data_IF_563702628099
#
_entry.id   IF_563702628099
#
_cell.length_a   1.000
_cell.length_b   1.000
_cell.length_c   1.000
_cell.angle_alpha   90.00
_cell.angle_beta   90.00
_cell.angle_gamma   90.00
#
_symmetry.space_group_name_H-M   'P 1'
#
loop_
_entity.id
_entity.type
_entity.pdbx_description
1 polymer ?
#
# COMPACT_ATOMS: atom_id res chain seq x y z
N UNK A 1 23.27 -1.14 -10.09
CA UNK A 1 22.93 0.14 -9.47
C UNK A 1 21.20 0.15 -9.32
N UNK A 2 20.75 0.71 -7.62
CA UNK A 2 19.59 0.29 -7.69
C UNK A 2 18.96 1.49 -8.19
N UNK A 3 17.36 1.37 -8.90
CA UNK A 3 16.72 2.22 -9.91
C UNK A 3 16.81 3.47 -8.85
N UNK A 4 16.47 4.51 -9.59
CA UNK A 4 15.96 6.11 -9.06
C UNK A 4 15.16 6.24 -8.73
N UNK A 5 14.28 6.95 -7.78
CA UNK A 5 12.65 7.09 -7.63
C UNK A 5 11.97 7.47 -8.72
N UNK A 6 12.75 7.96 -9.52
CA UNK A 6 11.74 7.92 -11.28
C UNK A 6 11.28 6.81 -11.80
N UNK A 7 12.95 5.68 -11.48
CA UNK A 7 12.39 4.54 -12.50
C UNK A 7 11.47 3.87 -11.12
N UNK A 8 11.41 4.26 -9.91
CA UNK A 8 10.52 3.14 -9.13
C UNK A 8 9.24 3.44 -9.24
N UNK A 9 8.91 4.53 -9.50
CA UNK A 9 7.57 5.91 -9.71
C UNK A 9 6.92 4.75 -11.29
N UNK A 10 7.93 4.59 -12.20
CA UNK A 10 7.54 4.65 -13.67
C UNK A 10 7.06 2.85 -13.71
N UNK A 11 8.11 2.34 -12.88
CA UNK A 11 8.14 0.27 -12.56
C UNK A 11 6.17 0.52 -11.61
N UNK A 12 6.29 0.93 -10.66
CA UNK A 12 4.79 1.13 -9.93
C UNK A 12 3.96 1.55 -11.11
N UNK A 13 3.76 2.71 -11.98
CA UNK A 13 2.37 3.31 -12.51
C UNK A 13 2.62 1.87 -13.17
N UNK A 14 3.72 1.28 -14.42
CA UNK A 14 3.07 0.88 -15.53
C UNK A 14 2.77 -1.26 -14.74
N UNK A 15 2.59 -1.55 -13.26
CA UNK A 15 2.46 -2.52 -12.85
C UNK A 15 0.95 -2.19 -12.25
N UNK A 16 0.64 -0.94 -12.21
CA UNK A 16 -0.64 -0.52 -11.51
C UNK A 16 -1.87 -0.88 -13.11
N UNK A 17 -1.07 0.17 -13.98
CA UNK A 17 -1.54 0.23 -15.49
C UNK A 17 -2.14 -1.20 -16.20
N UNK A 18 -1.16 -2.28 -15.85
CA UNK A 18 -1.16 -3.46 -16.26
C UNK A 18 -2.45 -4.22 -15.03
N UNK A 19 -2.01 -3.72 -14.40
CA UNK A 19 -3.39 -4.93 -12.91
C UNK A 19 -4.07 -4.42 -13.28
N UNK A 20 -4.80 -3.12 -13.35
CA UNK A 20 -6.04 -2.21 -12.67
C UNK A 20 -6.58 -1.54 -14.70
N UNK A 21 -5.83 -1.93 -15.26
CA UNK A 21 -6.36 -1.53 -16.41
C UNK A 21 -7.00 0.35 -16.47
N UNK A 22 -6.02 1.07 -15.85
CA UNK A 22 -5.93 2.60 -15.94
C UNK A 22 -4.98 3.06 -16.27
N UNK A 23 -5.19 3.94 -16.81
CA UNK A 23 -4.53 4.99 -17.66
C UNK A 23 -3.62 5.52 -16.68
N UNK A 24 -1.91 5.65 -17.48
CA UNK A 24 -0.98 6.32 -16.75
C UNK A 24 -1.32 7.31 -16.28
N UNK A 25 -1.75 8.16 -16.88
CA UNK A 25 -2.61 9.82 -16.14
C UNK A 25 -2.90 9.74 -14.98
N UNK A 26 -3.67 8.85 -14.81
CA UNK A 26 -4.36 8.37 -13.44
C UNK A 26 -3.48 7.79 -12.54
N UNK A 27 -2.43 7.34 -12.72
CA UNK A 27 -1.92 6.89 -11.53
C UNK A 27 -0.42 8.02 -11.44
N UNK A 28 -1.33 9.21 -10.61
CA UNK A 28 -0.23 9.69 -9.94
C UNK A 28 0.31 9.51 -8.11
N UNK A 29 1.10 10.62 -8.05
CA UNK A 29 1.59 10.05 -6.37
C UNK A 29 0.72 10.57 -5.21
N UNK A 30 0.07 11.09 -5.60
CA UNK A 30 -1.22 11.19 -4.49
C UNK A 30 -2.21 10.17 -4.86
N UNK A 31 -2.48 9.71 -6.01
CA UNK A 31 -3.50 8.44 -6.41
C UNK A 31 -3.72 7.81 -5.11
N UNK A 32 -4.49 7.10 -4.73
CA UNK A 32 -5.26 6.18 -3.85
C UNK A 32 -5.42 4.79 -4.20
N UNK A 33 -4.83 3.90 -3.84
CA UNK A 33 -5.06 2.47 -4.72
C UNK A 33 -6.33 2.08 -4.70
N UNK A 34 -7.22 2.26 -3.81
CA UNK A 34 -8.76 1.47 -4.05
C UNK A 34 -9.80 3.04 -4.02
N UNK A 35 -9.57 3.92 -3.60
CA UNK A 35 -10.49 5.09 -3.61
C UNK A 35 -10.29 5.54 -5.46
N UNK A 36 -9.29 6.08 -5.44
CA UNK A 36 -9.05 6.56 -7.32
C UNK A 36 -8.54 5.52 -8.49
N UNK A 37 -8.20 4.63 -8.19
CA UNK A 37 -7.67 3.63 -8.87
C UNK A 37 -8.55 2.50 -9.17
N UNK A 38 -9.38 2.46 -8.02
CA UNK A 38 -10.56 1.30 -7.79
C UNK A 38 -9.68 -0.23 -7.79
N UNK A 39 -8.90 -0.08 -6.86
CA UNK A 39 -8.23 -1.49 -6.87
C UNK A 39 -8.96 -2.61 -5.81
N UNK A 40 -8.93 -3.64 -5.64
CA UNK A 40 -9.85 -4.50 -5.01
C UNK A 40 -9.21 -5.54 -4.70
N UNK A 41 -9.70 -6.20 -3.76
CA UNK A 41 -8.71 -6.86 -2.80
C UNK A 41 -7.96 -8.13 -3.85
N UNK A 42 -8.64 -8.59 -4.92
CA UNK A 42 -7.65 -9.79 -5.70
C UNK A 42 -6.90 -9.11 -6.08
N UNK A 43 -7.09 -8.02 -6.96
CA UNK A 43 -5.93 -6.87 -7.55
C UNK A 43 -4.55 -6.80 -6.87
N UNK A 44 -5.12 -6.92 -5.78
CA UNK A 44 -3.81 -6.84 -4.58
C UNK A 44 -2.58 -7.82 -4.98
N UNK A 45 -3.09 -9.02 -4.83
CA UNK A 45 -2.18 -10.19 -5.20
C UNK A 45 -1.73 -10.09 -6.72
N UNK A 46 -2.08 -9.21 -7.48
CA UNK A 46 -1.97 -9.17 -9.15
C UNK A 46 -0.44 -8.18 -9.18
N UNK A 47 -0.49 -6.80 -8.17
CA UNK A 47 0.03 -5.73 -8.25
C UNK A 47 1.24 -6.33 -7.31
N UNK A 48 0.90 -6.71 -6.66
CA UNK A 48 2.33 -7.44 -5.77
C UNK A 48 3.22 -8.07 -6.68
N UNK A 49 2.55 -9.23 -6.90
CA UNK A 49 3.14 -10.17 -8.31
C UNK A 49 4.13 -9.48 -9.18
N UNK A 50 3.43 -8.86 -9.84
CA UNK A 50 4.21 -7.45 -10.86
C UNK A 50 4.85 -6.60 -10.31
N UNK A 51 4.68 -6.17 -9.05
CA UNK A 51 5.84 -5.73 -8.49
C UNK A 51 7.12 -6.54 -7.94
N UNK A 52 6.80 -7.75 -7.82
CA UNK A 52 8.03 -8.38 -6.94
C UNK A 52 8.75 -9.00 -8.92
N UNK A 53 8.07 -8.59 -9.93
CA UNK A 53 8.88 -9.56 -10.85
C UNK A 53 9.65 -8.19 -11.48
N UNK A 54 9.20 -7.01 -11.25
CA UNK A 54 9.58 -5.91 -11.87
C UNK A 54 11.13 -5.36 -10.92
N UNK A 55 11.03 -5.39 -9.60
CA UNK A 55 12.18 -5.01 -8.78
C UNK A 55 12.83 -6.28 -8.45
N UNK A 56 12.45 -7.29 -8.48
CA UNK A 56 13.61 -8.89 -8.49
C UNK A 56 13.74 -8.63 -6.92
N UNK A 57 12.19 -8.45 -6.19
CA UNK A 57 12.21 -8.43 -4.82
C UNK A 57 11.00 -9.44 -3.93
N UNK A 58 11.71 -10.03 -3.31
CA UNK A 58 10.10 -10.52 -2.89
C UNK A 58 9.16 -9.67 -1.78
N UNK A 59 7.97 -9.43 -1.70
CA UNK A 59 6.93 -8.74 -1.17
C UNK A 59 5.77 -9.58 -0.01
N UNK A 60 6.10 -9.57 1.19
CA UNK A 60 5.22 -10.85 2.00
C UNK A 60 4.29 -10.00 2.11
N UNK A 61 3.05 -10.38 1.57
CA UNK A 61 1.50 -9.43 1.76
C UNK A 61 1.24 -8.65 2.79
N UNK A 62 1.65 -9.24 4.20
CA UNK A 62 1.24 -8.90 5.47
C UNK A 62 2.32 -7.51 5.85
N UNK A 63 3.30 -6.97 4.90
CA UNK A 63 3.90 -5.85 4.92
C UNK A 63 3.79 -4.53 4.22
N UNK A 64 2.53 -4.99 2.93
CA UNK A 64 1.78 -3.83 2.40
C UNK A 64 0.15 -3.73 3.35
N UNK A 65 -0.42 -5.03 3.02
CA UNK A 65 -1.69 -4.84 3.69
C UNK A 65 -1.58 -6.38 5.15
N UNK A 66 -1.29 -5.39 6.20
CA UNK A 66 -1.72 -5.97 7.77
C UNK A 66 -3.19 -6.11 7.72
N UNK A 67 -3.89 -7.82 6.75
CA UNK A 67 -5.29 -8.14 7.23
C UNK A 67 -4.71 -8.60 8.60
N UNK A 68 -3.81 -9.23 9.12
CA UNK A 68 -3.40 -9.80 10.44
C UNK A 68 -4.27 -8.94 11.57
N UNK A 69 -4.10 -7.52 11.42
CA UNK A 69 -4.09 -6.11 12.27
C UNK A 69 -5.35 -6.39 11.75
N UNK A 70 -6.36 -6.02 11.03
CA UNK A 70 -7.50 -5.22 10.20
C UNK A 70 -8.18 -6.49 10.75
N UNK A 71 -8.05 -7.38 11.09
CA UNK A 71 -9.31 -8.70 11.48
C UNK A 71 -8.94 -8.92 13.15
N UNK A 72 -8.46 -8.72 13.71
CA UNK A 72 -8.03 -9.08 14.77
C UNK A 72 -8.83 -8.16 15.85
N UNK A 73 -9.61 -9.11 16.65
CA UNK A 73 -10.65 -8.65 17.60
C UNK A 73 -9.66 -7.54 18.93
N UNK A 74 -8.57 -7.62 18.99
CA UNK A 74 -7.56 -7.19 19.66
C UNK A 74 -7.43 -5.84 19.33
N UNK A 75 -7.28 -5.19 18.15
CA UNK A 75 -7.28 -4.58 17.34
C UNK A 75 -8.02 -3.82 16.68
N UNK A 76 -9.33 -4.18 16.87
CA UNK A 76 -10.72 -3.59 15.76
C UNK A 76 -11.56 -3.72 16.99
N UNK A 77 -12.32 -2.22 17.43
CA UNK A 77 -13.34 -2.21 18.19
C UNK A 77 -14.40 -1.43 17.46
N UNK A 78 -15.27 -1.50 17.51
CA UNK A 78 -16.67 -1.15 16.76
C UNK A 78 -16.70 -0.62 15.54
N UNK A 79 -15.85 -1.44 14.71
CA UNK A 79 -15.38 -0.93 13.29
C UNK A 79 -14.08 -0.48 12.91
N UNK A 80 -13.38 0.53 14.20
CA UNK A 80 -12.41 1.30 14.26
C UNK A 80 -11.54 0.29 14.76
N UNK A 81 -9.73 0.76 14.16
CA UNK A 81 -8.47 0.46 14.46
C UNK A 81 -8.29 1.12 16.19
N UNK A 82 -8.28 0.29 17.25
CA UNK A 82 -7.79 0.83 18.73
C UNK A 82 -6.31 1.45 18.56
N UNK A 83 -6.11 2.41 19.10
CA UNK A 83 -5.02 3.11 19.97
C UNK A 83 -3.51 1.63 19.90
N UNK A 84 -3.96 0.65 19.90
CA UNK A 84 -2.80 -0.34 20.39
C UNK A 84 -2.81 -0.91 18.99
N UNK A 85 -3.91 -0.73 18.23
CA UNK A 85 -3.85 -1.35 16.72
C UNK A 85 -3.02 -0.27 15.77
N UNK A 86 -3.33 1.02 15.70
CA UNK A 86 -2.31 1.67 15.37
C UNK A 86 -1.14 2.09 15.95
N UNK A 87 -0.68 1.36 16.96
CA UNK A 87 0.61 1.35 17.05
C UNK A 87 1.59 0.64 16.33
N UNK A 88 0.52 -0.45 16.28
CA UNK A 88 1.32 -2.10 15.22
C UNK A 88 1.21 -1.43 13.93
N UNK A 89 0.38 -0.73 13.37
CA UNK A 89 0.06 0.00 12.09
C UNK A 89 1.42 0.79 11.87
N UNK A 90 1.59 1.80 12.54
CA UNK A 90 2.81 2.36 12.54
C UNK A 90 4.29 1.30 12.47
N UNK A 91 4.26 0.30 13.28
CA UNK A 91 5.14 0.28 12.77
C UNK A 91 5.20 -0.83 12.10
N UNK A 92 4.72 -1.14 11.71
CA UNK A 92 4.62 -2.61 10.16
C UNK A 92 4.37 -1.42 9.08
N UNK A 93 4.54 -0.49 9.29
CA UNK A 93 3.77 0.49 7.91
C UNK A 93 4.73 1.31 8.03
N UNK A 94 6.55 1.81 8.43
CA UNK A 94 6.64 3.35 8.23
C UNK A 94 6.47 3.97 7.25
N UNK A 95 6.18 3.20 6.07
CA UNK A 95 6.57 3.96 5.04
C UNK A 95 5.27 4.65 4.02
N UNK A 96 3.88 4.63 4.98
CA UNK A 96 3.09 4.99 5.07
C UNK A 96 2.52 6.10 5.81
N UNK A 97 2.11 6.92 5.57
CA UNK A 97 1.44 7.92 6.38
C UNK A 97 -0.07 8.01 6.67
N UNK A 98 0.09 7.38 7.55
CA UNK A 98 -1.41 6.98 8.69
C UNK A 98 -1.99 8.11 9.11
N UNK A 99 -1.56 9.91 9.45
CA UNK A 99 -2.01 11.08 9.86
C UNK A 99 -3.85 10.94 9.60
N UNK A 100 -4.12 10.86 8.31
CA UNK A 100 -5.22 10.56 8.00
C UNK A 100 -6.00 10.52 8.49
N UNK A 101 -5.87 8.64 8.38
CA UNK A 101 -6.04 7.63 9.05
C UNK A 101 -6.26 7.61 10.61
N UNK A 102 -5.31 7.89 11.63
CA UNK A 102 -5.58 8.36 12.77
C UNK A 102 -6.29 9.19 13.67
N UNK A 103 -6.99 10.02 12.67
CA UNK A 103 -8.25 11.01 12.82
C UNK A 103 -9.60 10.14 12.95
N UNK A 104 -9.31 9.18 11.96
CA UNK A 104 -11.05 8.17 11.59
C UNK A 104 -10.48 7.26 11.46
N UNK A 105 -9.94 6.55 12.71
CA UNK A 105 -8.98 4.93 11.83
C UNK A 105 -10.57 3.75 11.96
N UNK A 106 -11.57 3.89 10.69
CA UNK A 106 -12.25 3.02 10.60
C UNK A 106 -11.73 2.05 9.61
N UNK A 107 -12.20 0.84 9.81
CA UNK A 107 -11.18 -0.22 9.40
C UNK A 107 -11.79 -0.39 7.57
N UNK A 108 -12.94 0.01 7.26
CA UNK A 108 -13.44 0.74 5.80
C UNK A 108 -12.82 1.56 5.18
N UNK A 109 -11.71 2.30 5.50
CA UNK A 109 -11.21 3.58 5.33
C UNK A 109 -9.92 3.35 4.74
N UNK A 110 -9.55 1.73 5.46
CA UNK A 110 -7.96 1.54 5.38
C UNK A 110 -7.55 1.42 3.86
N UNK A 111 -8.41 1.49 2.91
CA UNK A 111 -8.52 1.18 1.49
C UNK A 111 -7.83 2.31 1.21
N UNK A 112 -8.31 3.04 1.18
CA UNK A 112 -7.85 4.81 1.01
C UNK A 112 -6.76 5.29 1.30
N UNK A 113 -6.23 4.54 2.53
CA UNK A 113 -4.86 4.81 3.10
C UNK A 113 -3.60 4.73 2.00
N UNK A 114 -3.35 3.85 1.40
CA UNK A 114 -2.23 3.39 0.40
C UNK A 114 -2.28 4.41 -0.86
N UNK A 115 -1.63 4.92 -0.97
CA UNK A 115 -1.23 5.77 -2.26
C UNK A 115 -0.28 5.20 -2.99
N UNK A 116 -0.08 6.06 -3.99
CA UNK A 116 0.98 4.98 -5.02
C UNK A 116 2.40 5.70 -4.82
N UNK A 117 2.64 6.71 -4.01
CA UNK A 117 3.85 7.37 -3.16
C UNK A 117 3.98 6.60 -1.76
N UNK A 118 3.18 5.47 -1.45
CA UNK A 118 3.46 4.95 0.00
C UNK A 118 4.29 3.67 -0.70
N UNK A 119 3.41 2.85 -2.03
CA UNK A 119 3.99 1.96 -2.83
C UNK A 119 5.29 2.21 -3.01
N UNK A 120 5.18 3.45 -3.91
CA UNK A 120 6.45 3.55 -4.53
C UNK A 120 8.05 3.56 -2.70
N UNK A 121 7.61 4.15 -1.63
CA UNK A 121 8.68 4.11 -0.64
C UNK A 121 8.80 2.87 -0.27
N UNK A 122 8.14 1.97 -0.16
CA UNK A 122 8.14 0.35 0.70
C UNK A 122 8.79 -0.05 -0.49
N UNK A 123 8.92 -0.11 -1.55
CA UNK A 123 10.26 -0.13 -2.80
C UNK A 123 11.06 -0.06 -2.10
N UNK A 124 11.25 1.33 -2.25
CA UNK A 124 13.00 1.76 -1.65
C UNK A 124 13.37 1.03 -0.81
N UNK A 125 12.06 0.96 0.49
CA UNK A 125 13.16 0.19 1.43
C UNK A 125 13.27 -1.05 1.46
N UNK A 126 12.52 -1.67 0.21
CA UNK A 126 13.30 -3.10 0.46
C UNK A 126 14.57 -2.82 -1.16
N UNK A 127 14.52 -2.29 -1.61
CA UNK A 127 15.80 -2.44 -3.09
C UNK A 127 17.11 -1.63 -2.63
N UNK A 128 16.45 -1.09 -0.98
CA UNK A 128 17.74 -0.34 -0.35
C UNK A 128 18.47 -1.17 1.26
N UNK A 129 17.40 -1.82 1.18
CA UNK A 129 17.80 -2.82 2.36
C UNK A 129 19.43 -3.23 2.42
#
# INVERSE_FOLDING_TARGET
MPPTKDEVFEKVQAALVDALGVDDEEVTESATLVGDLGAESIDFLDIVFRLEKAFNIEIPRSELFPEDILTNADYIQDGKVTAVGLAELKKRMPFADLSKFESNPEVQEFGNLLSVRDMCRYIETKIHA
#
